data_IF_283308391851
#
_entry.id   IF_283308391851
#
_cell.length_a   1.000
_cell.length_b   1.000
_cell.length_c   1.000
_cell.angle_alpha   90.00
_cell.angle_beta   90.00
_cell.angle_gamma   90.00
#
_symmetry.space_group_name_H-M   'P 1'
#
loop_
_entity.id
_entity.type
_entity.pdbx_description
1 polymer ?
#
# COMPACT_ATOMS: atom_id res chain seq x y z
N UNK A 1 -24.39 30.66 11.22
CA UNK A 1 -23.02 31.26 10.83
C UNK A 1 -22.14 30.88 10.02
N UNK A 2 -22.74 31.30 8.61
CA UNK A 2 -22.04 30.61 6.86
C UNK A 2 -20.53 30.10 7.04
N UNK A 3 -19.92 30.72 7.82
CA UNK A 3 -18.60 30.41 8.32
C UNK A 3 -18.06 29.30 8.44
N UNK A 4 -18.64 28.62 9.92
CA UNK A 4 -18.43 27.47 9.95
C UNK A 4 -18.49 25.94 9.37
N UNK A 5 -19.56 26.40 8.37
CA UNK A 5 -20.44 25.77 7.02
C UNK A 5 -19.21 25.66 6.14
N UNK A 6 -18.53 26.50 5.87
CA UNK A 6 -17.44 26.64 5.23
C UNK A 6 -15.93 25.73 5.59
N UNK A 7 -15.36 26.02 6.93
CA UNK A 7 -14.74 25.68 7.43
C UNK A 7 -14.63 23.89 7.56
N UNK A 8 -15.52 23.33 7.93
CA UNK A 8 -15.92 22.16 8.24
C UNK A 8 -16.10 21.25 6.92
N UNK A 9 -16.86 21.91 5.15
CA UNK A 9 -16.34 21.64 4.05
C UNK A 9 -14.56 21.85 3.70
N UNK A 10 -14.27 22.66 3.99
CA UNK A 10 -12.62 22.72 3.33
C UNK A 10 -11.78 21.60 3.96
N UNK A 11 -12.09 21.45 5.40
CA UNK A 11 -11.71 20.20 6.61
C UNK A 11 -12.04 18.51 6.06
N UNK A 12 -13.21 18.53 5.85
CA UNK A 12 -14.22 17.16 5.07
C UNK A 12 -13.36 17.25 3.43
N UNK A 13 -13.16 18.03 2.44
CA UNK A 13 -12.35 18.24 1.15
C UNK A 13 -10.40 17.76 1.47
N UNK A 14 -10.50 18.25 2.41
CA UNK A 14 -9.05 18.06 2.76
C UNK A 14 -8.83 16.48 2.97
N UNK A 15 -10.10 16.28 3.97
CA UNK A 15 -9.56 14.72 4.93
C UNK A 15 -9.91 13.50 3.73
N UNK A 16 -10.84 14.17 2.66
CA UNK A 16 -11.48 12.84 1.72
C UNK A 16 -10.08 13.00 0.60
N UNK A 17 -9.29 14.28 0.31
CA UNK A 17 -8.26 14.46 -0.82
C UNK A 17 -7.27 13.92 -0.24
N UNK A 18 -6.89 14.66 1.22
CA UNK A 18 -5.29 14.21 1.93
C UNK A 18 -5.48 12.68 2.52
N UNK A 19 -6.52 12.05 2.35
CA UNK A 19 -6.48 10.43 2.96
C UNK A 19 -6.42 9.76 1.59
N UNK A 20 -6.29 10.30 0.33
CA UNK A 20 -6.11 9.67 -1.20
C UNK A 20 -5.06 9.08 -1.23
N UNK A 21 -4.24 8.21 -0.41
CA UNK A 21 -2.78 7.61 -0.37
C UNK A 21 -2.72 7.59 -2.14
N UNK A 22 -1.37 7.84 -2.22
CA UNK A 22 -1.13 7.57 -3.69
C UNK A 22 -1.12 6.79 -4.35
N UNK A 23 -2.39 6.40 -4.94
CA UNK A 23 -2.46 5.07 -6.21
C UNK A 23 -2.88 5.66 -7.46
N UNK A 24 -1.86 6.24 -7.96
CA UNK A 24 -1.55 7.13 -9.18
C UNK A 24 -1.93 5.57 -9.86
N UNK A 25 -2.94 5.63 -11.10
CA UNK A 25 -3.67 4.74 -11.75
C UNK A 25 -2.44 4.11 -13.15
N UNK A 26 -1.19 4.48 -12.82
CA UNK A 26 0.10 4.53 -13.97
C UNK A 26 1.15 4.62 -13.76
N UNK A 27 1.30 3.80 -12.19
CA UNK A 27 2.93 3.30 -11.84
C UNK A 27 2.63 2.14 -11.84
N UNK A 28 3.22 1.36 -13.18
CA UNK A 28 3.72 0.19 -13.64
C UNK A 28 4.76 0.17 -14.52
N UNK A 29 5.83 0.42 -12.97
CA UNK A 29 7.29 0.30 -13.81
C UNK A 29 7.47 -0.85 -12.08
N UNK A 30 7.41 -2.50 -12.94
CA UNK A 30 8.42 -2.70 -14.36
C UNK A 30 9.82 -1.83 -13.75
N UNK A 31 10.88 -1.69 -12.95
CA UNK A 31 12.05 -1.85 -13.05
C UNK A 31 12.75 -2.27 -11.66
N UNK A 32 12.74 -3.68 -11.78
CA UNK A 32 14.01 -4.57 -10.23
C UNK A 32 14.02 -5.62 -11.46
N UNK A 33 15.51 -5.26 -11.61
CA UNK A 33 15.97 -6.51 -13.09
C UNK A 33 16.11 -8.00 -12.03
N UNK A 34 15.03 -8.89 -12.14
CA UNK A 34 15.22 -10.46 -12.39
C UNK A 34 14.19 -11.69 -12.38
N UNK A 35 14.11 -12.07 -13.52
CA UNK A 35 13.76 -13.45 -13.78
C UNK A 35 12.03 -13.17 -13.85
N UNK A 36 11.16 -12.99 -15.26
CA UNK A 36 10.85 -14.38 -15.96
C UNK A 36 10.27 -15.32 -15.29
N UNK A 37 9.21 -15.31 -14.67
CA UNK A 37 7.89 -16.39 -14.64
C UNK A 37 6.74 -15.70 -14.78
N UNK A 38 5.82 -15.45 -15.51
CA UNK A 38 4.23 -15.07 -15.25
C UNK A 38 4.01 -16.62 -14.13
N UNK A 39 2.38 -15.94 -13.69
CA UNK A 39 1.71 -16.57 -13.19
C UNK A 39 2.04 -17.40 -11.94
N UNK A 40 2.94 -16.91 -10.93
CA UNK A 40 3.51 -17.19 -9.75
C UNK A 40 3.98 -15.89 -8.95
N UNK A 41 3.07 -15.40 -8.17
CA UNK A 41 2.52 -14.13 -7.16
C UNK A 41 4.15 -14.68 -6.38
N UNK A 42 4.84 -14.49 -6.59
CA UNK A 42 6.31 -14.40 -6.07
C UNK A 42 5.93 -14.63 -4.17
N UNK A 43 6.26 -15.95 -3.42
CA UNK A 43 5.97 -15.52 -1.36
C UNK A 43 6.30 -14.56 -1.12
N UNK A 44 7.34 -13.44 -1.80
CA UNK A 44 7.78 -12.50 -1.03
C UNK A 44 6.12 -11.43 -1.79
N UNK A 45 5.31 -11.43 -2.80
CA UNK A 45 4.43 -10.72 -3.04
C UNK A 45 3.41 -10.96 -2.11
N UNK A 46 2.95 -12.43 -1.69
CA UNK A 46 1.97 -12.56 -1.20
C UNK A 46 2.12 -12.63 0.53
N UNK A 47 3.04 -12.35 0.61
CA UNK A 47 3.84 -11.51 2.31
C UNK A 47 3.53 -10.19 2.70
N UNK A 48 3.33 -9.29 1.22
CA UNK A 48 3.42 -8.00 1.33
C UNK A 48 1.86 -7.41 1.11
N UNK A 49 1.24 -8.53 0.77
CA UNK A 49 -0.50 -8.64 0.36
C UNK A 49 -0.80 -8.77 1.69
N UNK A 50 -0.60 -9.78 2.47
CA UNK A 50 -1.20 -10.25 4.15
C UNK A 50 -0.75 -9.10 4.80
N UNK A 51 -0.09 -8.54 4.68
CA UNK A 51 1.18 -7.49 5.61
C UNK A 51 0.27 -5.98 5.57
N UNK A 52 0.06 -5.78 4.18
CA UNK A 52 -0.99 -5.19 3.87
C UNK A 52 -2.54 -4.73 4.21
N UNK A 53 -3.10 -6.14 3.81
CA UNK A 53 -4.65 -6.86 4.39
C UNK A 53 -4.68 -6.07 6.04
N UNK A 54 -3.38 -6.24 6.88
CA UNK A 54 -3.27 -6.35 8.36
C UNK A 54 -3.55 -7.98 8.93
N UNK A 55 -3.37 -9.03 8.31
CA UNK A 55 -3.79 -10.40 8.44
C UNK A 55 -2.38 -10.72 8.83
N UNK A 56 -1.49 -10.20 9.36
CA UNK A 56 -0.24 -10.96 9.48
C UNK A 56 0.59 -9.37 10.32
N UNK A 57 1.55 -9.27 11.37
CA UNK A 57 1.92 -8.41 12.12
C UNK A 57 3.10 -8.46 11.74
N UNK A 58 3.97 -7.15 11.95
CA UNK A 58 5.52 -6.73 11.40
C UNK A 58 6.54 -7.38 11.83
N UNK A 59 6.09 -7.82 12.56
CA UNK A 59 6.84 -9.17 13.74
C UNK A 59 7.17 -10.31 12.57
N UNK A 60 6.03 -10.77 11.94
CA UNK A 60 5.61 -12.09 11.28
C UNK A 60 6.22 -11.85 9.97
N UNK A 61 5.59 -9.97 9.45
CA UNK A 61 6.40 -9.99 8.06
C UNK A 61 7.83 -10.14 8.11
N UNK A 62 8.38 -9.33 9.05
CA UNK A 62 10.17 -9.54 8.88
C UNK A 62 10.52 -10.50 9.62
N UNK A 63 10.23 -11.34 10.22
CA UNK A 63 10.57 -12.92 10.13
C UNK A 63 10.60 -14.12 8.61
N UNK A 64 9.37 -13.55 8.18
CA UNK A 64 9.50 -14.85 6.82
C UNK A 64 9.85 -13.84 5.55
N UNK A 65 10.10 -12.48 5.85
CA UNK A 65 11.06 -12.09 4.50
C UNK A 65 12.63 -12.31 4.80
N UNK A 66 13.10 -12.40 5.93
CA UNK A 66 14.55 -12.94 6.32
C UNK A 66 14.60 -14.62 6.07
N UNK A 67 13.49 -15.52 6.02
CA UNK A 67 13.75 -16.43 5.63
C UNK A 67 13.62 -17.05 3.96
N UNK A 68 12.68 -15.60 2.98
CA UNK A 68 12.53 -15.99 1.67
C UNK A 68 13.82 -14.90 0.92
N UNK A 69 14.86 -14.37 2.00
CA UNK A 69 15.89 -13.72 1.27
C UNK A 69 16.95 -14.54 1.84
N UNK A 70 16.53 -15.47 2.53
CA UNK A 70 17.83 -17.16 2.17
C UNK A 70 17.80 -17.78 0.86
#
# INVERSE_FOLDING_TARGET
>A
MPLIMIIFLVIFLYFVFGRGGSKLPWWNNSEGPSNQNGDSETAMEILKKRYAKGEITREEFEQIRKDLES
#
